data_IF_263117625776
#
_entry.id   IF_263117625776
#
_cell.length_a   1.000
_cell.length_b   1.000
_cell.length_c   1.000
_cell.angle_alpha   90.00
_cell.angle_beta   90.00
_cell.angle_gamma   90.00
#
_symmetry.space_group_name_H-M   'P 1'
#
loop_
_entity.id
_entity.type
_entity.pdbx_description
1 polymer ?
#
# COMPACT_ATOMS: atom_id res chain seq x y z
N UNK A 1 12.44 30.73 37.33
CA UNK A 1 10.80 30.07 36.76
C UNK A 1 10.39 30.94 35.30
N UNK A 2 11.03 32.21 35.12
CA UNK A 2 10.11 33.67 33.99
C UNK A 2 10.83 32.74 32.87
N UNK A 3 11.88 31.57 32.41
CA UNK A 3 12.82 30.88 31.06
C UNK A 3 11.59 30.00 30.69
N UNK A 4 10.91 29.53 31.61
CA UNK A 4 10.05 27.99 30.96
C UNK A 4 8.81 28.43 30.11
N UNK A 5 8.24 29.71 30.63
CA UNK A 5 7.18 30.42 29.89
C UNK A 5 7.58 30.69 28.38
N UNK A 6 8.86 30.51 28.11
CA UNK A 6 8.94 30.80 26.61
C UNK A 6 9.31 29.60 25.72
N UNK A 7 8.98 28.90 26.73
CA UNK A 7 9.13 27.06 25.67
C UNK A 7 7.82 27.20 25.25
N UNK A 8 6.89 27.19 26.40
CA UNK A 8 5.46 27.13 26.50
C UNK A 8 5.09 27.68 24.83
N UNK A 9 5.19 28.95 25.16
CA UNK A 9 4.83 29.48 23.98
C UNK A 9 5.35 29.41 22.72
N UNK A 10 6.62 28.36 22.38
CA UNK A 10 6.94 28.13 21.03
C UNK A 10 6.43 27.02 20.67
N UNK A 11 5.68 25.93 21.97
CA UNK A 11 5.04 24.72 21.44
C UNK A 11 3.74 24.93 20.78
N UNK A 12 3.09 26.01 21.36
CA UNK A 12 1.61 26.48 21.03
C UNK A 12 1.93 26.58 19.28
N UNK A 13 2.66 27.51 19.06
CA UNK A 13 2.46 28.54 17.52
C UNK A 13 2.94 27.35 16.41
N UNK A 14 3.45 25.92 16.66
CA UNK A 14 3.62 24.62 16.00
C UNK A 14 2.90 24.07 15.12
N UNK A 15 1.13 24.28 15.67
CA UNK A 15 0.15 23.34 15.39
C UNK A 15 -0.26 23.74 13.84
N UNK A 16 -0.25 24.80 13.27
CA UNK A 16 -1.07 25.81 12.08
C UNK A 16 0.11 25.63 10.84
N UNK A 17 1.04 24.24 11.05
CA UNK A 17 1.47 24.34 9.30
C UNK A 17 0.16 23.03 8.32
N UNK A 18 -0.94 24.04 7.99
CA UNK A 18 -1.78 23.50 6.98
C UNK A 18 -1.46 23.53 5.67
N UNK A 19 -0.68 22.36 5.38
CA UNK A 19 -0.10 22.45 3.61
C UNK A 19 -1.06 23.29 2.86
N UNK A 20 -0.02 24.28 2.03
CA UNK A 20 -0.72 25.38 1.28
C UNK A 20 -1.47 24.51 0.02
N UNK A 21 -2.63 25.30 -0.09
CA UNK A 21 -3.80 24.60 -1.10
C UNK A 21 -3.00 24.68 -2.42
N UNK A 22 -2.67 24.06 -3.15
CA UNK A 22 -2.33 24.30 -4.49
C UNK A 22 -3.60 24.56 -5.45
N UNK A 23 -4.28 24.25 -5.59
CA UNK A 23 -5.63 23.64 -6.32
C UNK A 23 -6.91 24.30 -5.35
N UNK A 24 -7.72 24.79 -5.97
CA UNK A 24 -9.27 25.05 -4.94
C UNK A 24 -10.09 24.90 -6.01
N UNK A 25 -11.09 23.89 -5.89
CA UNK A 25 -12.87 23.98 -6.17
C UNK A 25 -13.70 23.38 -5.54
N UNK A 26 -14.90 24.53 -5.09
CA UNK A 26 -15.32 24.71 -4.80
C UNK A 26 -14.92 25.03 -3.03
N UNK A 27 -15.62 23.58 -2.20
CA UNK A 27 -14.81 23.41 -0.95
C UNK A 27 -13.88 22.40 -0.76
N UNK A 28 -13.33 22.46 -1.96
CA UNK A 28 -12.41 21.52 -1.84
C UNK A 28 -10.85 21.35 -2.66
N UNK A 29 -9.93 21.02 -1.85
CA UNK A 29 -8.64 21.55 -2.01
C UNK A 29 -7.55 20.21 -2.36
N UNK A 30 -6.97 20.99 -3.52
CA UNK A 30 -5.82 19.67 -3.76
C UNK A 30 -4.61 20.29 -3.02
N UNK A 31 -3.43 19.23 -2.37
CA UNK A 31 -2.35 19.44 -1.99
C UNK A 31 -0.88 19.05 -3.01
N UNK A 32 -0.02 20.22 -3.42
CA UNK A 32 1.17 19.80 -4.15
C UNK A 32 1.26 18.84 -4.31
N UNK A 33 1.12 17.41 -3.27
CA UNK A 33 1.81 15.88 -3.24
C UNK A 33 0.73 15.41 -3.93
N UNK A 34 -0.76 15.46 -4.08
CA UNK A 34 -1.94 14.75 -5.05
C UNK A 34 -1.85 15.11 -6.15
N UNK A 35 -1.91 16.63 -6.27
CA UNK A 35 -1.06 16.80 -8.26
C UNK A 35 -0.27 16.14 -8.55
N UNK A 36 1.41 15.82 -7.90
CA UNK A 36 2.40 15.75 -8.15
C UNK A 36 2.37 14.29 -8.71
N UNK A 37 1.55 13.71 -7.78
CA UNK A 37 1.77 12.46 -7.69
C UNK A 37 1.19 12.16 -8.69
N UNK A 38 -0.61 12.98 -9.82
CA UNK A 38 -1.24 12.51 -10.87
C UNK A 38 -0.29 12.93 -12.03
N UNK A 39 0.33 14.01 -11.95
CA UNK A 39 1.14 14.80 -13.18
C UNK A 39 2.44 13.38 -13.61
N UNK A 40 3.05 12.82 -12.00
CA UNK A 40 4.15 11.72 -12.23
C UNK A 40 3.92 10.83 -12.82
N UNK A 41 2.25 10.30 -12.80
CA UNK A 41 1.76 8.60 -12.86
C UNK A 41 1.19 8.97 -14.56
N UNK A 42 1.04 10.29 -15.31
CA UNK A 42 0.53 10.49 -16.33
C UNK A 42 1.79 11.19 -17.07
N UNK A 43 2.83 11.15 -17.00
CA UNK A 43 4.04 11.90 -17.96
C UNK A 43 4.55 11.03 -18.94
N UNK A 44 4.44 11.71 -20.19
CA UNK A 44 5.28 11.51 -21.09
C UNK A 44 6.49 12.37 -20.95
N UNK A 45 7.48 11.63 -21.81
CA UNK A 45 8.35 12.61 -21.76
C UNK A 45 8.29 14.06 -23.27
N UNK A 46 8.68 14.85 -22.43
CA UNK A 46 8.37 16.49 -22.66
C UNK A 46 10.23 17.09 -22.68
N UNK A 47 9.86 18.09 -24.18
CA UNK A 47 11.24 18.50 -24.41
C UNK A 47 11.02 20.01 -23.39
N UNK A 48 9.88 20.51 -23.40
CA UNK A 48 9.11 21.55 -22.21
C UNK A 48 8.23 21.58 -21.36
N UNK A 49 9.15 21.14 -19.80
CA UNK A 49 8.56 20.54 -18.63
C UNK A 49 7.77 21.77 -17.98
N UNK A 50 7.96 23.26 -18.51
CA UNK A 50 7.11 24.37 -17.98
C UNK A 50 6.06 24.67 -18.34
N UNK A 51 5.81 24.23 -19.79
CA UNK A 51 4.47 24.09 -20.55
C UNK A 51 4.10 22.97 -20.26
N UNK A 52 4.26 21.61 -20.21
CA UNK A 52 4.20 20.90 -19.71
C UNK A 52 3.13 20.80 -18.61
N UNK A 53 3.70 21.42 -17.23
CA UNK A 53 3.37 22.03 -16.06
C UNK A 53 2.08 22.68 -15.85
N UNK A 54 2.34 23.48 -16.54
CA UNK A 54 0.94 24.50 -17.14
C UNK A 54 -0.14 23.95 -17.65
N UNK A 55 0.06 23.47 -18.63
CA UNK A 55 -0.99 22.57 -19.31
C UNK A 55 -1.90 21.71 -18.41
N UNK A 56 -1.16 21.07 -17.64
CA UNK A 56 -1.66 19.66 -16.63
C UNK A 56 -2.46 20.50 -15.37
N UNK A 57 -1.76 21.52 -15.24
CA UNK A 57 -2.77 22.19 -13.94
C UNK A 57 -3.90 22.74 -14.65
N UNK A 58 -3.99 22.50 -15.49
CA UNK A 58 -5.34 23.62 -16.38
C UNK A 58 -6.28 22.32 -16.50
N UNK A 59 -5.86 21.20 -17.19
CA UNK A 59 -6.49 19.83 -17.63
C UNK A 59 -6.73 19.26 -16.36
N UNK A 60 -6.03 19.09 -15.47
CA UNK A 60 -6.51 18.78 -14.08
C UNK A 60 -7.63 19.20 -13.11
N UNK A 61 -7.38 20.73 -13.21
CA UNK A 61 -8.34 21.67 -12.44
C UNK A 61 -9.75 21.40 -12.94
N UNK A 62 -9.24 21.22 -14.38
CA UNK A 62 -11.12 20.97 -15.17
C UNK A 62 -11.51 19.89 -14.79
N UNK A 63 -10.82 18.84 -15.07
CA UNK A 63 -11.31 17.29 -14.18
C UNK A 63 -11.63 17.26 -12.72
N UNK A 64 -10.91 17.84 -12.01
CA UNK A 64 -12.08 17.67 -10.63
C UNK A 64 -13.22 18.69 -10.52
N UNK A 65 -13.49 19.51 -11.49
CA UNK A 65 -14.25 20.32 -11.08
C UNK A 65 -15.48 19.90 -11.95
N UNK A 66 -15.30 18.84 -13.35
CA UNK A 66 -16.25 17.99 -13.71
C UNK A 66 -16.47 16.91 -12.74
N UNK A 67 -15.83 16.27 -12.42
CA UNK A 67 -15.84 15.06 -11.02
C UNK A 67 -16.53 15.37 -10.55
N UNK A 68 -16.69 16.58 -9.50
CA UNK A 68 -17.25 17.05 -8.70
C UNK A 68 -18.57 17.42 -9.24
N UNK A 69 -19.23 17.90 -9.96
CA UNK A 69 -20.39 18.20 -10.38
C UNK A 69 -20.82 16.91 -10.88
N UNK A 70 -20.28 15.56 -11.56
CA UNK A 70 -20.88 14.63 -11.71
C UNK A 70 -21.26 13.83 -10.51
N UNK A 71 -20.52 13.89 -9.59
CA UNK A 71 -20.75 13.60 -8.04
C UNK A 71 -22.08 13.93 -7.40
N UNK A 72 -22.33 15.48 -7.55
CA UNK A 72 -23.57 16.06 -7.35
C UNK A 72 -25.06 15.50 -7.82
N UNK A 73 -24.51 15.35 -9.39
CA UNK A 73 -25.46 14.82 -10.02
C UNK A 73 -25.63 13.28 -9.66
N UNK A 74 -24.85 12.66 -8.92
CA UNK A 74 -24.79 11.41 -8.54
C UNK A 74 -25.14 10.32 -9.53
N UNK A 75 -24.13 10.46 -10.79
CA UNK A 75 -23.71 10.03 -11.91
C UNK A 75 -22.86 8.77 -11.09
N UNK A 76 -22.43 8.31 -9.95
CA UNK A 76 -21.55 7.16 -9.73
C UNK A 76 -22.93 6.24 -9.11
N UNK A 77 -24.06 6.22 -8.77
CA UNK A 77 -25.24 6.10 -8.14
C UNK A 77 -26.08 4.91 -9.88
N UNK A 78 -25.68 5.48 -10.87
CA UNK A 78 -26.39 4.94 -12.04
C UNK A 78 -25.90 3.34 -12.21
N UNK A 79 -26.87 2.72 -12.08
CA UNK A 79 -27.06 1.18 -12.19
C UNK A 79 -25.92 0.94 -13.53
N UNK A 80 -25.43 1.43 -14.58
CA UNK A 80 -24.76 1.18 -15.82
C UNK A 80 -23.56 1.64 -14.96
N UNK A 81 -22.98 2.60 -14.25
CA UNK A 81 -21.78 3.49 -13.91
C UNK A 81 -21.50 2.03 -12.43
N UNK A 82 -22.26 1.64 -11.66
CA UNK A 82 -21.82 0.50 -10.83
C UNK A 82 -21.46 -0.51 -11.40
N UNK A 83 -22.26 -1.35 -12.92
CA UNK A 83 -21.94 -2.41 -13.26
C UNK A 83 -20.33 -2.60 -13.99
N UNK A 84 -20.22 -1.17 -14.84
CA UNK A 84 -18.92 -1.06 -15.38
C UNK A 84 -17.93 -1.24 -14.22
N UNK A 85 -17.96 -0.20 -12.87
CA UNK A 85 -17.29 -0.63 -12.22
C UNK A 85 -16.49 -1.64 -11.91
N UNK A 86 -17.66 -2.38 -11.48
CA UNK A 86 -17.73 -3.76 -11.22
C UNK A 86 -16.76 -4.36 -11.70
N UNK A 87 -17.08 -4.29 -13.27
CA UNK A 87 -16.40 -5.52 -14.18
C UNK A 87 -15.18 -4.80 -14.45
N UNK A 88 -14.51 -3.55 -14.13
CA UNK A 88 -13.22 -3.11 -14.30
C UNK A 88 -12.38 -3.92 -13.10
N UNK A 89 -12.95 -3.54 -11.97
CA UNK A 89 -12.23 -3.96 -10.48
C UNK A 89 -12.42 -5.99 -10.94
N UNK A 90 -12.95 -6.66 -11.48
CA UNK A 90 -12.99 -8.29 -11.83
C UNK A 90 -11.42 -8.46 -12.58
N UNK A 91 -11.69 -7.18 -13.56
CA UNK A 91 -10.34 -7.31 -14.51
C UNK A 91 -9.00 -7.25 -13.92
N UNK A 92 -9.26 -6.52 -12.93
CA UNK A 92 -7.70 -5.82 -12.14
C UNK A 92 -7.18 -6.56 -10.79
N UNK A 93 -8.58 -7.45 -10.67
CA UNK A 93 -8.19 -7.67 -8.94
C UNK A 93 -7.51 -9.08 -9.20
N UNK A 94 -7.37 -9.79 -10.25
CA UNK A 94 -6.42 -11.04 -10.33
C UNK A 94 -4.51 -10.45 -10.32
N UNK A 95 -4.42 -9.56 -11.63
CA UNK A 95 -2.97 -8.94 -10.95
C UNK A 95 -2.68 -7.97 -9.85
N UNK A 96 -3.75 -7.56 -9.19
CA UNK A 96 -3.28 -6.75 -7.94
C UNK A 96 -3.17 -7.90 -6.93
N UNK A 97 -4.25 -9.09 -6.80
CA UNK A 97 -3.76 -9.73 -5.45
C UNK A 97 -2.54 -10.83 -6.25
N UNK A 98 -1.95 -10.92 -7.22
CA UNK A 98 -1.19 -11.50 -7.27
C UNK A 98 0.22 -11.29 -6.74
N UNK A 99 0.98 -11.95 -6.03
CA UNK A 99 1.94 -11.66 -5.79
C UNK A 99 3.33 -12.06 -6.64
N UNK A 100 3.40 -11.90 -7.38
CA UNK A 100 4.43 -12.27 -8.82
C UNK A 100 6.27 -12.02 -7.63
N UNK A 101 6.33 -11.96 -7.17
CA UNK A 101 7.49 -11.33 -6.64
C UNK A 101 7.40 -12.75 -5.37
N UNK A 102 6.91 -13.09 -4.63
CA UNK A 102 6.92 -13.81 -3.64
C UNK A 102 6.50 -15.14 -4.59
N UNK A 103 6.10 -15.63 -5.72
CA UNK A 103 5.66 -16.44 -6.23
C UNK A 103 7.60 -17.16 -6.94
N UNK A 104 8.22 -16.33 -7.50
CA UNK A 104 9.27 -16.03 -7.97
C UNK A 104 10.52 -16.30 -7.56
N UNK A 105 10.47 -15.84 -6.11
CA UNK A 105 11.03 -16.07 -4.89
C UNK A 105 11.20 -17.79 -4.71
N UNK A 106 9.62 -17.90 -4.54
CA UNK A 106 9.60 -19.43 -4.00
C UNK A 106 10.40 -20.27 -4.88
N UNK A 107 9.76 -20.33 -6.58
CA UNK A 107 10.86 -20.86 -7.56
C UNK A 107 12.05 -21.21 -7.29
N UNK A 108 12.61 -19.83 -7.23
CA UNK A 108 13.77 -19.73 -6.74
C UNK A 108 14.62 -20.72 -6.12
N UNK A 109 13.87 -20.51 -4.69
CA UNK A 109 13.75 -21.24 -3.34
C UNK A 109 14.06 -22.94 -3.78
N UNK A 110 12.72 -23.14 -4.48
CA UNK A 110 12.20 -24.42 -5.01
C UNK A 110 13.82 -25.03 -6.02
N UNK A 111 13.71 -24.27 -6.98
CA UNK A 111 14.95 -24.93 -7.53
C UNK A 111 16.84 -24.83 -7.55
N UNK A 112 16.72 -24.36 -6.57
CA UNK A 112 18.44 -24.28 -5.69
C UNK A 112 17.98 -25.60 -4.67
N UNK A 113 17.21 -26.15 -4.37
CA UNK A 113 16.37 -27.38 -3.47
C UNK A 113 17.01 -28.19 -4.03
N UNK A 114 15.98 -28.55 -5.78
CA UNK A 114 16.22 -29.49 -6.18
C UNK A 114 17.46 -30.27 -6.70
N UNK A 115 18.85 -29.21 -6.70
CA UNK A 115 20.10 -29.29 -7.47
C UNK A 115 20.75 -30.03 -5.94
N UNK A 116 19.86 -30.34 -5.15
CA UNK A 116 21.29 -31.19 -3.69
C UNK A 116 19.74 -32.30 -3.54
N UNK A 117 20.97 -33.70 -3.42
CA UNK A 117 20.16 -35.02 -3.10
C UNK A 117 20.81 -34.69 -1.76
N UNK A 118 19.73 -34.87 -1.09
CA UNK A 118 20.20 -35.41 0.86
C UNK A 118 19.70 -36.76 1.34
N UNK A 119 20.57 -37.38 1.80
CA UNK A 119 20.00 -38.58 2.49
C UNK A 119 19.80 -37.89 3.67
N UNK A 120 17.75 -38.22 4.51
CA UNK A 120 17.53 -37.73 5.58
C UNK A 120 16.95 -38.93 6.38
N UNK A 121 17.36 -39.23 8.01
CA UNK A 121 16.53 -40.11 8.28
C UNK A 121 15.57 -38.90 9.28
N UNK A 122 14.52 -39.17 9.19
CA UNK A 122 13.64 -38.58 10.14
C UNK A 122 12.99 -39.93 11.78
N UNK A 123 13.05 -39.41 12.80
CA UNK A 123 13.06 -39.75 13.81
C UNK A 123 11.48 -38.82 14.45
N UNK A 124 10.39 -39.42 14.71
CA UNK A 124 9.06 -38.91 15.14
C UNK A 124 8.84 -39.96 16.49
N UNK A 125 8.19 -38.94 17.09
CA UNK A 125 7.71 -39.67 18.88
C UNK A 125 6.49 -39.01 19.25
N UNK A 126 5.48 -40.04 19.20
CA UNK A 126 4.02 -39.50 19.23
C UNK A 126 4.44 -39.00 20.35
N UNK A 127 3.05 -37.75 20.36
CA UNK A 127 2.77 -37.04 21.70
C UNK A 127 1.06 -37.16 21.70
N UNK A 128 0.78 -37.24 22.83
CA UNK A 128 -0.92 -37.32 23.11
C UNK A 128 -1.16 -36.06 23.11
N UNK A 129 -2.61 -35.97 22.19
CA UNK A 129 -3.54 -34.48 21.99
C UNK A 129 -3.64 -33.59 23.47
N UNK A 130 -3.70 -34.20 24.61
CA UNK A 130 -3.73 -33.24 26.13
C UNK A 130 -2.45 -33.38 26.58
N UNK A 131 -1.44 -33.86 25.88
CA UNK A 131 0.39 -34.32 26.88
C UNK A 131 0.36 -32.73 27.27
N UNK A 132 0.82 -32.33 28.40
CA UNK A 132 1.60 -31.11 29.46
C UNK A 132 2.61 -30.82 28.74
N UNK A 133 2.80 -29.40 28.31
CA UNK A 133 4.19 -29.08 28.36
C UNK A 133 5.55 -29.85 28.59
N UNK A 134 5.98 -30.48 29.92
CA UNK A 134 6.49 -31.21 30.21
C UNK A 134 6.73 -32.88 29.35
N UNK A 135 5.59 -33.08 28.94
CA UNK A 135 5.93 -34.42 28.61
C UNK A 135 6.36 -34.09 26.60
N UNK A 136 6.15 -32.95 26.31
CA UNK A 136 6.55 -32.78 25.04
C UNK A 136 7.75 -31.96 24.85
N UNK A 137 8.48 -31.71 25.99
CA UNK A 137 9.92 -31.49 26.47
C UNK A 137 10.34 -32.50 26.26
N UNK A 138 9.99 -33.45 27.21
CA UNK A 138 10.99 -34.36 27.45
C UNK A 138 10.78 -35.43 26.39
N UNK A 139 9.91 -35.57 24.90
CA UNK A 139 10.39 -35.96 24.12
C UNK A 139 10.82 -35.59 22.73
N UNK A 140 10.83 -33.77 22.84
CA UNK A 140 12.19 -33.35 22.25
C UNK A 140 13.58 -33.50 22.71
N UNK A 141 13.81 -33.47 24.09
CA UNK A 141 15.00 -33.80 24.99
C UNK A 141 15.44 -35.53 24.46
N UNK A 142 14.82 -35.85 24.27
CA UNK A 142 15.29 -37.89 24.30
C UNK A 142 15.36 -37.53 22.40
N UNK A 143 14.61 -36.70 21.39
CA UNK A 143 15.03 -36.53 19.96
C UNK A 143 16.52 -35.68 19.81
N UNK A 144 16.51 -34.69 20.63
CA UNK A 144 17.82 -34.09 20.65
C UNK A 144 18.94 -34.95 21.02
N UNK A 145 19.05 -36.00 22.18
CA UNK A 145 20.05 -36.62 22.62
C UNK A 145 20.10 -37.95 21.81
N UNK A 146 19.32 -38.13 20.84
CA UNK A 146 19.80 -39.18 19.75
C UNK A 146 20.88 -38.25 18.59
N UNK A 147 20.98 -37.57 18.16
CA UNK A 147 22.10 -36.62 17.37
C UNK A 147 23.26 -36.22 18.34
#
# INVERSE_FOLDING_TARGET
MKKCYLLLAITIGSIHAGAQPFITYGNNVVTKQEFLKAYNKNKTQVTDKEKSLREYVELYSNFKLKVKEAADLRLDSLPQIQYDIRNFREQVIENYLNDEKGISKLMDEAFVRSQKDLHVIHFSAPVAAGATAADTAKSYAAIMSLY
#
